data_IF_340797747787
#
_entry.id   IF_340797747787
#
_cell.length_a   1.000
_cell.length_b   1.000
_cell.length_c   1.000
_cell.angle_alpha   90.00
_cell.angle_beta   90.00
_cell.angle_gamma   90.00
#
_symmetry.space_group_name_H-M   'P 1'
#
loop_
_entity.id
_entity.type
_entity.pdbx_description
1 polymer ?
#
# COMPACT_ATOMS: atom_id res chain seq x y z
N UNK A 1 3.49 -17.63 28.90
CA UNK A 1 2.72 -18.43 28.56
C UNK A 1 1.93 -17.53 27.15
N UNK A 2 2.17 -18.58 25.99
CA UNK A 2 1.54 -17.57 24.67
C UNK A 2 -0.05 -18.51 24.63
N UNK A 3 -0.99 -18.55 24.93
CA UNK A 3 -2.44 -18.54 24.02
C UNK A 3 -2.60 -18.81 22.93
N UNK A 4 -2.88 -20.02 22.47
CA UNK A 4 -3.24 -20.57 20.89
C UNK A 4 -4.40 -20.18 20.36
N UNK A 5 -5.04 -19.43 19.83
CA UNK A 5 -6.28 -18.95 19.03
C UNK A 5 -6.30 -19.41 17.72
N UNK A 6 -7.36 -20.43 17.62
CA UNK A 6 -7.78 -21.12 16.18
C UNK A 6 -8.78 -20.33 15.41
N UNK A 7 -7.93 -20.05 13.87
CA UNK A 7 -9.29 -18.90 12.80
C UNK A 7 -9.56 -20.13 12.31
N UNK A 8 -11.25 -20.19 12.64
CA UNK A 8 -11.30 -21.17 11.70
C UNK A 8 -11.50 -21.17 10.28
N UNK A 9 -11.76 -22.13 9.29
CA UNK A 9 -11.96 -21.23 7.84
C UNK A 9 -10.83 -21.12 7.20
N UNK A 10 -10.05 -20.60 7.67
CA UNK A 10 -9.45 -20.01 7.16
C UNK A 10 -7.20 -20.44 6.93
N UNK A 11 -7.12 -20.49 5.33
CA UNK A 11 -5.76 -20.14 4.99
C UNK A 11 -4.52 -19.02 5.32
N UNK A 12 -4.43 -19.15 6.65
CA UNK A 12 -3.08 -18.18 6.84
C UNK A 12 -1.98 -18.47 6.07
N UNK A 13 -1.14 -17.70 5.13
CA UNK A 13 0.03 -17.77 5.21
C UNK A 13 1.13 -16.45 5.86
N UNK A 14 0.08 -15.60 6.04
CA UNK A 14 0.73 -14.16 6.65
C UNK A 14 -0.13 -13.73 7.57
N UNK A 15 0.77 -12.87 8.22
CA UNK A 15 -0.47 -11.96 9.26
C UNK A 15 0.73 -10.38 9.61
N UNK A 16 -0.23 -9.53 9.45
CA UNK A 16 0.13 -8.07 10.01
C UNK A 16 -0.50 -7.54 11.26
N UNK A 17 0.39 -7.30 11.97
CA UNK A 17 0.06 -6.82 13.39
C UNK A 17 -0.39 -5.17 13.37
N UNK A 18 -0.98 -4.68 13.77
CA UNK A 18 -0.86 -3.35 13.29
C UNK A 18 -0.34 -2.58 14.97
N UNK A 19 -0.10 -1.49 15.09
CA UNK A 19 0.98 -1.05 15.82
C UNK A 19 0.51 -0.73 17.45
N UNK A 20 -0.61 -0.79 17.32
CA UNK A 20 -1.93 -0.53 18.83
C UNK A 20 -1.11 -2.63 19.37
N UNK A 21 -1.00 -3.52 18.88
CA UNK A 21 -1.22 -4.68 18.87
C UNK A 21 -2.47 -5.36 19.33
N UNK A 22 -3.80 -4.41 19.17
CA UNK A 22 -5.12 -4.98 18.95
C UNK A 22 -5.45 -5.45 17.64
N UNK A 23 -5.12 -5.21 16.43
CA UNK A 23 -5.37 -5.19 15.55
C UNK A 23 -4.56 -6.08 14.39
N UNK A 24 -5.30 -7.19 13.56
CA UNK A 24 -4.60 -8.35 13.53
C UNK A 24 -4.71 -8.00 11.38
N UNK A 25 -4.26 -7.87 10.91
CA UNK A 25 -4.93 -8.83 9.14
C UNK A 25 -4.08 -9.91 9.10
N UNK A 26 -4.58 -11.31 8.69
CA UNK A 26 -4.54 -12.38 8.23
C UNK A 26 -4.82 -12.55 6.76
N UNK A 27 -3.54 -12.91 6.29
CA UNK A 27 -3.91 -12.95 4.64
C UNK A 27 -2.70 -14.08 3.89
N UNK A 28 -2.87 -14.50 2.57
CA UNK A 28 -1.94 -15.09 1.52
C UNK A 28 -1.45 -14.40 0.82
N UNK A 29 -0.27 -14.68 -0.06
CA UNK A 29 0.02 -14.21 -1.04
C UNK A 29 0.34 -15.46 -2.18
N UNK A 30 -0.03 -16.51 -1.72
CA UNK A 30 -0.15 -17.78 -2.45
C UNK A 30 -1.35 -17.44 -3.67
N UNK A 31 -0.69 -17.75 -4.64
CA UNK A 31 -2.20 -17.97 -5.95
C UNK A 31 -2.89 -19.40 -5.53
N UNK A 32 -3.82 -19.10 -4.72
CA UNK A 32 -4.72 -20.63 -4.98
C UNK A 32 -5.20 -20.56 -5.95
N UNK A 33 -4.91 -20.24 -6.86
CA UNK A 33 -5.13 -20.82 -8.48
C UNK A 33 -4.02 -21.45 -9.02
N UNK A 34 -2.65 -21.55 -8.21
CA UNK A 34 -1.45 -22.26 -8.81
C UNK A 34 -0.99 -23.64 -7.98
N UNK A 35 -2.66 -23.99 -7.50
CA UNK A 35 -2.16 -25.97 -6.73
C UNK A 35 -2.82 -26.60 -8.10
N UNK A 36 -2.17 -27.59 -8.63
CA UNK A 36 -2.25 -28.42 -9.29
C UNK A 36 -3.04 -29.13 -9.05
N UNK A 37 -3.83 -29.60 -7.59
CA UNK A 37 -4.61 -30.19 -7.26
C UNK A 37 -6.33 -30.41 -7.78
N UNK A 38 -6.43 -29.25 -8.20
CA UNK A 38 -7.98 -29.54 -8.76
C UNK A 38 -8.92 -29.15 -8.12
N UNK A 39 -8.73 -28.60 -6.61
CA UNK A 39 -9.63 -28.05 -6.02
C UNK A 39 -9.44 -26.41 -4.99
N UNK A 40 -9.44 -25.63 -6.61
CA UNK A 40 -9.75 -24.48 -5.64
C UNK A 40 -10.50 -23.72 -4.86
N UNK A 41 -10.18 -23.72 -3.70
CA UNK A 41 -10.92 -22.30 -2.98
C UNK A 41 -10.54 -20.93 -3.80
N UNK A 42 -11.76 -20.92 -4.51
CA UNK A 42 -11.71 -19.80 -6.18
C UNK A 42 -11.32 -17.95 -5.18
N UNK A 43 -11.10 -17.81 -3.76
CA UNK A 43 -11.60 -16.81 -3.27
C UNK A 43 -10.29 -16.49 -2.52
N UNK A 44 -9.62 -15.58 -2.98
CA UNK A 44 -9.08 -14.63 -2.23
C UNK A 44 -9.54 -14.22 -0.99
N UNK A 45 -9.03 -13.96 0.34
CA UNK A 45 -9.13 -13.71 1.53
C UNK A 45 -8.41 -13.28 2.50
N UNK A 46 -9.07 -11.63 2.95
CA UNK A 46 -8.75 -10.99 3.99
C UNK A 46 -9.30 -11.19 5.16
N UNK A 47 -8.47 -11.96 6.41
CA UNK A 47 -9.36 -11.69 7.67
C UNK A 47 -8.79 -10.53 8.40
N UNK A 48 -9.69 -9.77 9.48
CA UNK A 48 -9.39 -8.54 10.31
C UNK A 48 -9.38 -9.33 11.41
N UNK A 49 -8.61 -9.54 12.24
CA UNK A 49 -8.89 -10.22 13.82
C UNK A 49 -8.69 -8.19 14.21
N UNK A 50 -9.88 -8.14 15.35
CA UNK A 50 -9.43 -7.42 16.30
C UNK A 50 -9.75 -8.02 17.91
N UNK A 51 -9.30 -7.57 18.67
CA UNK A 51 -9.21 -8.13 20.34
C UNK A 51 -10.26 -7.87 20.69
N UNK A 52 -10.96 -8.64 21.00
CA UNK A 52 -12.26 -8.49 21.74
C UNK A 52 -12.02 -9.12 23.41
N UNK A 53 -11.38 -8.20 24.47
CA UNK A 53 -10.92 -8.86 25.79
C UNK A 53 -9.48 -10.07 25.58
N UNK A 54 -10.45 -10.87 25.89
CA UNK A 54 -9.44 -12.73 25.68
C UNK A 54 -9.57 -12.92 24.20
N UNK A 55 -10.21 -12.78 23.91
CA UNK A 55 -10.99 -13.22 22.26
C UNK A 55 -10.33 -12.68 20.97
N UNK A 56 -10.78 -12.86 20.32
CA UNK A 56 -10.89 -11.83 18.89
C UNK A 56 -12.27 -12.18 18.05
N UNK A 57 -12.62 -11.20 17.45
CA UNK A 57 -13.62 -10.74 16.66
C UNK A 57 -12.95 -10.46 15.70
N UNK A 58 -13.64 -11.48 14.39
CA UNK A 58 -13.35 -12.11 12.89
C UNK A 58 -13.80 -11.66 12.00
N UNK A 59 -13.09 -10.44 10.91
CA UNK A 59 -14.12 -10.56 9.82
C UNK A 59 -13.48 -10.52 8.34
N UNK A 60 -13.99 -11.46 7.99
CA UNK A 60 -13.14 -11.97 6.22
C UNK A 60 -13.83 -11.60 5.73
N UNK A 61 -13.16 -10.93 4.62
CA UNK A 61 -13.31 -10.09 3.30
C UNK A 61 -13.06 -10.95 2.00
N UNK A 62 -13.66 -11.09 1.03
CA UNK A 62 -13.19 -11.82 -0.03
C UNK A 62 -12.31 -10.30 -0.97
N UNK A 63 -11.46 -10.85 -1.53
CA UNK A 63 -10.15 -9.95 -2.54
C UNK A 63 -10.31 -10.44 -3.79
N UNK A 64 -10.20 -9.68 -4.91
CA UNK A 64 -10.60 -10.11 -6.59
C UNK A 64 -9.75 -10.79 -7.20
N UNK A 65 -8.54 -10.08 -6.76
CA UNK A 65 -6.64 -10.04 -7.24
C UNK A 65 -5.71 -10.36 -6.11
N UNK A 66 -5.12 -11.86 -6.09
CA UNK A 66 -4.20 -12.07 -5.45
C UNK A 66 -3.50 -10.67 -4.68
N UNK A 67 -2.72 -11.01 -3.36
CA UNK A 67 -2.20 -10.46 -2.00
C UNK A 67 -1.25 -10.13 -2.70
N UNK A 68 -0.06 -9.36 -2.89
CA UNK A 68 1.16 -9.13 -2.81
C UNK A 68 2.09 -8.47 -1.53
N UNK A 69 1.40 -7.72 -1.17
CA UNK A 69 1.92 -7.09 0.45
C UNK A 69 0.54 -6.10 1.12
N UNK A 70 0.69 -6.04 2.54
CA UNK A 70 0.11 -5.26 3.09
C UNK A 70 0.61 -4.31 3.97
N UNK A 71 0.15 -3.19 3.81
CA UNK A 71 0.53 -2.21 4.82
C UNK A 71 -0.17 -1.48 5.50
N UNK A 72 0.51 -1.54 6.83
CA UNK A 72 -0.60 -0.78 7.80
C UNK A 72 -0.24 0.38 8.26
N UNK A 73 -1.16 1.90 8.29
CA UNK A 73 -1.16 2.50 8.95
C UNK A 73 -0.58 2.54 10.47
N UNK A 74 0.58 4.04 10.83
CA UNK A 74 0.91 3.77 11.93
C UNK A 74 -0.13 4.00 12.99
N UNK A 75 -1.47 5.03 12.63
CA UNK A 75 -2.53 4.29 13.32
C UNK A 75 -3.14 3.39 13.90
N UNK A 76 -2.89 2.49 13.24
CA UNK A 76 -3.64 1.40 13.25
C UNK A 76 -5.31 1.27 12.67
N UNK A 77 -5.63 2.56 11.97
CA UNK A 77 -6.83 2.88 11.47
C UNK A 77 -7.07 2.10 10.09
N UNK A 78 -6.31 2.26 9.69
CA UNK A 78 -6.45 1.90 7.86
C UNK A 78 -5.34 0.69 7.19
N UNK A 79 -5.25 0.45 6.23
CA UNK A 79 -4.19 -0.39 5.73
C UNK A 79 -4.33 -0.34 4.05
N UNK A 80 -3.01 -0.48 3.44
CA UNK A 80 -2.93 -0.34 1.92
C UNK A 80 -2.65 -1.88 1.82
N UNK A 81 -3.42 -2.36 0.82
CA UNK A 81 -3.12 -3.87 0.55
C UNK A 81 -2.87 -3.79 -1.42
N UNK A 82 -1.60 -3.95 -1.83
CA UNK A 82 -1.11 -4.47 -2.94
C UNK A 82 -1.28 -5.69 -3.39
N UNK A 83 -2.04 -5.55 -4.35
CA UNK A 83 -2.58 -6.79 -5.03
C UNK A 83 -1.60 -7.26 -6.49
N UNK A 84 -1.37 -8.20 -7.06
CA UNK A 84 -1.03 -8.61 -8.29
C UNK A 84 -1.37 -8.05 -8.85
N UNK A 85 -0.69 -8.60 -10.95
CA UNK A 85 -1.49 -8.18 -11.84
C UNK A 85 -2.71 -9.11 -12.22
N UNK A 86 -4.03 -8.37 -12.41
CA UNK A 86 -4.77 -9.30 -12.57
C UNK A 86 -5.13 -9.02 -13.89
N UNK A 87 -5.06 -9.98 -14.64
CA UNK A 87 -5.01 -10.78 -16.02
C UNK A 87 -6.43 -10.69 -17.18
N UNK A 88 -7.53 -10.44 -16.00
CA UNK A 88 -8.57 -10.40 -16.66
C UNK A 88 -8.89 -8.94 -17.06
N UNK A 89 -8.26 -7.87 -16.60
CA UNK A 89 -8.52 -6.60 -17.00
C UNK A 89 -8.11 -6.27 -17.84
N UNK A 90 -8.63 -5.63 -18.55
CA UNK A 90 -8.55 -5.34 -19.69
C UNK A 90 -7.97 -3.67 -20.18
N UNK A 91 -7.53 -3.30 -19.19
CA UNK A 91 -6.71 -1.46 -18.83
C UNK A 91 -6.99 -2.19 -17.67
N UNK A 92 -5.52 -0.98 -16.86
CA UNK A 92 -5.13 -0.54 -15.59
C UNK A 92 -5.26 -2.43 -14.49
N UNK A 93 -4.77 -3.08 -15.22
CA UNK A 93 -4.28 -4.84 -14.55
C UNK A 93 -3.77 -3.69 -13.06
N UNK A 94 -3.41 -3.38 -12.85
CA UNK A 94 -2.70 -3.27 -11.30
C UNK A 94 -3.27 -2.34 -10.11
N UNK A 95 -3.69 -2.83 -9.18
CA UNK A 95 -4.25 -2.08 -8.31
C UNK A 95 -4.05 -2.43 -6.82
N UNK A 96 -4.61 -1.38 -5.98
CA UNK A 96 -4.12 -1.57 -4.82
C UNK A 96 -5.69 -1.31 -4.03
N UNK A 97 -5.42 -1.53 -2.76
CA UNK A 97 -7.04 -1.59 -2.01
C UNK A 97 -6.84 -0.79 -0.39
N UNK A 98 -7.82 0.42 -0.42
CA UNK A 98 -7.76 0.85 0.66
C UNK A 98 -8.41 0.32 2.00
N UNK A 99 -7.93 0.19 2.92
CA UNK A 99 -9.07 -1.12 3.69
C UNK A 99 -9.46 -0.43 5.13
N UNK A 100 -10.73 0.09 5.97
CA UNK A 100 -10.63 0.75 7.00
C UNK A 100 -11.03 -0.36 7.85
N UNK A 101 -9.94 -0.35 9.02
CA UNK A 101 -9.72 -0.95 9.78
C UNK A 101 -10.78 -1.15 10.97
N UNK A 102 -12.05 -0.17 11.09
CA UNK A 102 -12.52 0.65 11.87
C UNK A 102 -14.26 0.72 12.58
N UNK A 103 -14.78 0.02 11.00
CA UNK A 103 -16.10 -0.03 11.19
C UNK A 103 -16.18 -1.77 11.25
N UNK A 104 -17.44 -2.21 12.25
CA UNK A 104 -17.68 -3.48 12.60
C UNK A 104 -17.69 -4.27 11.30
N UNK A 105 -18.32 -3.92 10.24
CA UNK A 105 -17.80 -4.25 8.59
C UNK A 105 -17.54 -3.12 7.79
N UNK A 106 -15.75 -3.64 7.66
CA UNK A 106 -15.24 -3.25 7.41
C UNK A 106 -15.20 -2.45 5.99
N UNK A 107 -14.33 -1.23 5.42
CA UNK A 107 -14.70 -0.71 3.73
C UNK A 107 -13.76 -0.82 3.66
N UNK A 108 -13.72 -1.78 2.24
CA UNK A 108 -12.12 -2.14 1.31
C UNK A 108 -12.66 -1.53 -0.06
N UNK A 109 -12.05 -0.65 -0.31
CA UNK A 109 -12.10 -0.05 -1.78
C UNK A 109 -10.90 0.10 -2.63
N UNK A 110 -11.19 -0.95 -3.58
CA UNK A 110 -10.01 -1.17 -4.90
C UNK A 110 -9.55 -0.12 -5.73
N UNK A 111 -8.30 0.49 -5.45
CA UNK A 111 -8.02 1.44 -7.00
C UNK A 111 -7.15 0.64 -8.14
N UNK A 112 -7.99 0.96 -9.00
CA UNK A 112 -7.15 0.35 -10.07
C UNK A 112 -5.79 1.09 -10.82
N UNK A 113 -4.28 0.60 -11.29
CA UNK A 113 -3.46 1.82 -11.51
C UNK A 113 -3.35 1.26 -13.06
N UNK A 114 -2.61 2.41 -13.80
CA UNK A 114 -1.82 1.81 -15.39
C UNK A 114 -0.10 1.18 -14.86
N UNK A 115 0.07 1.35 -13.59
CA UNK A 115 1.26 0.34 -13.30
C UNK A 115 1.55 -0.19 -12.02
N UNK A 116 1.95 -0.91 -11.69
CA UNK A 116 2.15 -1.92 -10.52
C UNK A 116 2.61 -0.78 -9.03
N UNK A 117 1.75 -0.92 -7.86
CA UNK A 117 2.00 -0.22 -6.95
C UNK A 117 3.26 -0.47 -6.80
N UNK A 118 4.36 0.38 -6.45
CA UNK A 118 5.56 0.14 -5.87
C UNK A 118 5.23 1.01 -4.25
N UNK A 119 6.79 1.28 -3.89
CA UNK A 119 6.98 1.19 -2.33
C UNK A 119 5.56 2.64 -2.13
N UNK A 120 4.75 1.87 -0.79
CA UNK A 120 4.09 2.64 -0.20
C UNK A 120 4.50 3.37 1.22
N UNK A 121 4.75 4.78 1.38
CA UNK A 121 4.87 5.85 2.68
C UNK A 121 3.38 6.04 3.41
N UNK A 122 3.18 5.95 4.30
CA UNK A 122 2.98 6.25 5.43
C UNK A 122 3.02 7.08 5.54
N UNK A 123 2.38 8.74 6.21
CA UNK A 123 2.61 9.33 7.31
C UNK A 123 2.90 9.44 8.74
N UNK A 124 3.34 10.17 9.91
CA UNK A 124 3.66 9.49 11.32
C UNK A 124 2.32 9.11 11.94
N UNK A 125 1.02 10.30 11.52
CA UNK A 125 0.05 10.09 11.89
C UNK A 125 -1.25 8.97 11.74
N UNK A 126 -0.99 8.71 10.37
CA UNK A 126 -1.45 7.58 9.29
C UNK A 126 -2.69 7.74 9.06
N UNK A 127 -2.58 9.32 8.75
CA UNK A 127 -4.27 9.86 8.26
C UNK A 127 -3.86 10.04 6.52
N UNK A 128 -2.56 9.86 6.39
CA UNK A 128 -2.44 10.31 5.13
C UNK A 128 -1.44 9.01 4.32
N UNK A 129 -1.18 8.34 2.89
CA UNK A 129 0.09 7.61 2.41
C UNK A 129 0.00 8.59 0.97
N UNK A 130 1.54 7.80 0.67
CA UNK A 130 1.92 7.80 -0.92
C UNK A 130 2.27 7.10 -1.54
N UNK A 131 1.42 6.63 -2.70
CA UNK A 131 1.88 5.17 -3.78
C UNK A 131 2.15 5.44 -4.32
N UNK A 132 4.14 4.85 -4.94
CA UNK A 132 4.92 5.23 -5.97
C UNK A 132 4.28 4.68 -6.68
N UNK A 133 4.04 4.74 -8.06
CA UNK A 133 3.29 4.69 -9.84
C UNK A 133 4.35 4.30 -10.61
N UNK A 134 5.14 3.94 -11.29
CA UNK A 134 6.09 3.55 -11.93
C UNK A 134 6.05 2.44 -13.15
N UNK A 135 6.24 2.79 -14.67
CA UNK A 135 6.64 2.10 -15.26
C UNK A 135 7.17 2.99 -16.78
N UNK A 136 8.41 2.58 -16.98
CA UNK A 136 9.41 3.06 -18.02
C UNK A 136 9.04 3.07 -19.23
N UNK A 137 8.30 1.80 -19.54
CA UNK A 137 7.86 1.50 -20.93
C UNK A 137 7.03 2.12 -21.50
N UNK A 138 5.64 2.35 -20.12
CA UNK A 138 4.01 2.76 -20.35
C UNK A 138 4.10 4.94 -20.29
N UNK A 139 5.12 4.75 -20.26
CA UNK A 139 5.95 6.29 -19.49
C UNK A 139 5.19 6.58 -18.57
N UNK A 140 4.47 5.76 -17.36
CA UNK A 140 4.45 5.78 -15.99
C UNK A 140 5.29 6.63 -15.02
N UNK A 141 4.40 8.02 -14.80
CA UNK A 141 5.47 8.66 -13.80
C UNK A 141 4.56 9.21 -12.49
N UNK A 142 3.65 8.93 -11.43
CA UNK A 142 3.19 9.60 -10.74
C UNK A 142 3.31 8.60 -9.41
N UNK A 143 2.89 9.95 -8.35
CA UNK A 143 2.43 9.52 -6.77
C UNK A 143 0.85 9.55 -6.69
N UNK A 144 0.39 8.30 -6.27
CA UNK A 144 -1.00 8.79 -5.51
C UNK A 144 -1.15 9.10 -4.21
N UNK A 145 -1.67 10.53 -3.98
CA UNK A 145 -1.51 11.19 -2.71
C UNK A 145 -2.99 9.89 -2.11
N UNK A 146 -3.31 9.72 -0.86
CA UNK A 146 -3.76 8.61 -0.22
C UNK A 146 -4.58 9.51 1.01
N UNK A 147 -5.49 10.36 1.00
CA UNK A 147 -6.15 10.53 2.43
C UNK A 147 -6.86 9.54 2.74
N UNK A 148 -6.47 8.74 3.74
CA UNK A 148 -6.87 7.40 4.66
C UNK A 148 -7.71 7.63 5.73
N UNK A 149 -8.33 8.83 5.76
CA UNK A 149 -9.74 8.92 6.66
C UNK A 149 -11.10 8.83 5.91
N UNK A 150 -10.57 9.42 4.43
CA UNK A 150 -11.96 8.95 3.56
C UNK A 150 -11.80 8.53 1.86
N UNK A 151 -10.40 7.74 2.09
CA UNK A 151 -10.09 7.19 0.74
C UNK A 151 -10.40 8.21 -0.48
N UNK A 152 -10.13 9.64 -0.40
CA UNK A 152 -9.70 9.83 -1.34
C UNK A 152 -8.53 9.87 -2.18
N UNK A 153 -8.31 9.32 -3.28
CA UNK A 153 -6.86 9.28 -3.93
C UNK A 153 -6.83 10.27 -4.91
N UNK A 154 -5.95 11.12 -5.17
CA UNK A 154 -5.41 12.07 -5.53
C UNK A 154 -3.58 12.22 -6.48
N UNK A 155 -3.71 11.99 -7.70
CA UNK A 155 -2.93 11.53 -8.64
C UNK A 155 -1.64 12.79 -8.70
N UNK A 156 -0.90 12.53 -8.40
CA UNK A 156 0.44 13.76 -9.08
C UNK A 156 0.70 13.19 -9.83
N UNK A 157 1.35 13.94 -11.01
CA UNK A 157 1.89 13.42 -12.04
C UNK A 157 3.35 14.23 -11.57
N UNK A 158 4.53 13.28 -11.83
CA UNK A 158 6.14 14.01 -11.47
C UNK A 158 6.64 13.99 -12.89
N UNK A 159 7.75 14.77 -12.57
CA UNK A 159 8.82 15.60 -13.65
C UNK A 159 9.62 14.31 -14.26
N UNK A 160 10.01 13.58 -13.40
CA UNK A 160 10.40 12.24 -13.77
C UNK A 160 10.13 10.85 -12.81
N UNK A 161 10.49 9.83 -13.17
CA UNK A 161 10.15 8.36 -12.80
C UNK A 161 10.42 8.41 -11.05
N UNK A 162 9.72 7.83 -10.54
CA UNK A 162 9.73 7.98 -8.80
C UNK A 162 10.58 6.69 -8.35
N UNK A 163 11.77 7.01 -7.38
CA UNK A 163 12.74 6.09 -7.10
C UNK A 163 12.46 5.81 -5.33
N UNK A 164 12.00 6.53 -4.60
CA UNK A 164 11.43 6.43 -3.42
C UNK A 164 10.75 7.72 -2.30
N UNK A 165 10.00 7.44 -1.54
CA UNK A 165 9.47 8.46 -0.76
C UNK A 165 9.80 8.41 0.32
N UNK A 166 9.95 9.70 1.53
CA UNK A 166 9.86 9.81 2.65
C UNK A 166 9.48 10.98 3.23
N UNK A 167 9.27 11.23 4.45
CA UNK A 167 8.26 12.08 5.50
C UNK A 167 9.92 12.96 6.08
N UNK A 168 9.01 14.35 6.28
CA UNK A 168 10.26 15.31 6.42
C UNK A 168 9.51 15.99 7.78
N UNK A 169 9.51 15.60 9.29
CA UNK A 169 8.90 15.62 10.44
C UNK A 169 8.91 17.12 10.45
N UNK A 170 9.69 18.04 10.48
CA UNK A 170 9.81 19.84 10.68
C UNK A 170 8.66 20.20 9.80
N UNK A 171 8.62 19.93 9.02
CA UNK A 171 7.64 20.57 7.46
C UNK A 171 6.40 19.64 7.48
N UNK A 172 6.52 18.53 7.86
CA UNK A 172 5.46 17.37 7.63
C UNK A 172 5.18 17.31 5.96
N UNK A 173 6.17 17.37 5.60
CA UNK A 173 6.16 17.37 3.97
C UNK A 173 6.98 15.58 3.88
N UNK A 174 5.90 15.15 2.35
CA UNK A 174 6.16 14.06 2.15
C UNK A 174 7.29 14.54 0.93
N UNK A 175 8.97 13.50 0.52
CA UNK A 175 9.11 13.76 -0.15
C UNK A 175 9.34 12.58 -1.41
N UNK A 176 9.56 12.85 -2.72
CA UNK A 176 9.18 11.71 -3.58
C UNK A 176 11.06 11.94 -4.27
N UNK A 177 11.87 11.19 -3.93
CA UNK A 177 12.97 10.91 -5.25
C UNK A 177 12.48 10.91 -6.36
N UNK A 178 13.29 11.44 -7.69
CA UNK A 178 12.92 10.74 -9.11
C UNK A 178 14.12 11.00 -9.62
N UNK A 179 14.28 9.87 -10.87
CA UNK A 179 15.68 9.03 -11.43
C UNK A 179 15.75 10.75 -12.30
N UNK A 180 16.91 11.33 -12.41
CA UNK A 180 17.38 12.27 -12.76
C UNK A 180 18.81 12.40 -12.44
N UNK A 181 19.63 12.75 -13.89
CA UNK A 181 21.07 12.80 -13.86
C UNK A 181 21.67 13.98 -12.53
N UNK A 182 20.82 14.55 -12.09
CA UNK A 182 21.81 15.84 -11.18
C UNK A 182 20.91 15.86 -10.02
N UNK A 183 19.79 14.91 -9.90
CA UNK A 183 18.41 14.48 -8.96
C UNK A 183 17.79 15.64 -9.03
N UNK A 184 16.41 14.49 -8.54
CA UNK A 184 15.08 15.32 -8.46
C UNK A 184 14.60 14.79 -7.32
N UNK A 185 14.16 16.07 -6.60
CA UNK A 185 12.90 15.50 -5.43
C UNK A 185 11.66 16.28 -5.84
N UNK A 186 10.56 16.01 -5.34
CA UNK A 186 9.46 16.74 -5.27
C UNK A 186 9.30 16.11 -3.75
N UNK A 187 8.84 17.59 -2.69
CA UNK A 187 8.23 17.81 -2.02
C UNK A 187 6.68 17.93 -1.94
N UNK A 188 5.86 17.20 -1.07
CA UNK A 188 4.16 17.12 -1.04
C UNK A 188 4.09 17.66 0.25
N UNK A 189 3.40 19.18 0.36
CA UNK A 189 3.00 19.02 1.98
C UNK A 189 1.74 18.75 2.22
N UNK A 190 0.63 18.95 3.77
CA UNK A 190 -0.20 18.20 4.06
C UNK A 190 -1.54 18.89 3.52
N UNK A 191 -1.18 19.92 2.71
CA UNK A 191 -2.47 20.60 1.94
C UNK A 191 -2.31 20.26 0.79
N UNK A 192 -1.41 19.33 0.28
CA UNK A 192 -1.11 19.19 -1.46
C UNK A 192 -0.35 20.54 -2.07
N UNK A 193 0.00 21.00 -1.19
CA UNK A 193 1.09 22.10 -2.22
C UNK A 193 2.87 21.36 -2.45
N UNK A 194 3.22 21.76 -3.34
CA UNK A 194 4.09 21.16 -4.45
C UNK A 194 5.09 21.75 -4.64
N UNK A 195 6.32 21.37 -4.11
CA UNK A 195 7.57 22.16 -4.62
C UNK A 195 8.81 21.41 -5.01
N UNK A 196 9.19 21.83 -6.58
CA UNK A 196 10.17 20.70 -6.79
C UNK A 196 12.15 21.06 -6.99
N UNK A 197 12.92 20.44 -6.51
CA UNK A 197 14.23 20.73 -6.59
C UNK A 197 14.81 19.47 -7.38
N UNK A 198 15.24 20.50 -8.29
CA UNK A 198 16.34 19.52 -8.98
C UNK A 198 18.09 19.87 -8.86
N UNK A 199 19.17 19.44 -9.36
CA UNK A 199 20.88 19.53 -9.40
C UNK A 199 20.96 19.77 -7.71
N UNK A 200 20.86 19.08 -7.14
CA UNK A 200 21.28 18.93 -5.39
C UNK A 200 22.36 17.65 -5.56
N UNK A 201 22.56 16.46 -6.71
CA UNK A 201 23.85 15.84 -6.60
C UNK A 201 25.04 16.11 -7.57
N UNK A 202 25.94 16.78 -6.61
CA UNK A 202 27.18 17.21 -6.97
C UNK A 202 27.49 16.21 -8.18
N UNK A 203 27.87 17.06 -9.35
CA UNK A 203 28.59 15.99 -10.64
C UNK A 203 29.56 15.12 -9.99
N UNK A 204 29.37 13.86 -9.91
CA UNK A 204 30.51 12.73 -9.45
C UNK A 204 31.80 12.55 -10.36
N UNK A 205 31.95 13.52 -11.86
CA UNK A 205 32.84 13.82 -12.68
C UNK A 205 34.01 14.87 -12.68
N UNK A 206 34.89 14.61 -12.03
CA UNK A 206 36.17 14.72 -11.91
C UNK A 206 36.36 15.21 -13.36
N UNK A 207 36.53 16.11 -13.80
CA UNK A 207 37.28 16.21 -15.16
C UNK A 207 38.50 15.87 -14.88
N UNK A 208 38.92 14.98 -15.76
CA UNK A 208 40.44 14.94 -15.74
C UNK A 208 41.32 15.93 -17.55
#
# INVERSE_FOLDING_TARGET
MYAQHDVPGEYVGLASVAADGDTMLLYTTVDPFDDDDGQPDPRQRITLARRDGDAWDLVTLFVEVPLVSVGLAPDSRSAILVHDLDPAASAAAWSYSLFDLTPAFPLLKRQSTLAPPGPILFTPEGDRAVVLLRDDLADVRKVDLVNLDNFIVKPLLLGSPPEGAGYVDPTQKVFVSQAHPTGRITFIGPDGDVQTVTGYVLNDSVKD
#
